data_IF_600643428059
#
_entry.id   IF_600643428059
#
_cell.length_a   1.000
_cell.length_b   1.000
_cell.length_c   1.000
_cell.angle_alpha   90.00
_cell.angle_beta   90.00
_cell.angle_gamma   90.00
#
_symmetry.space_group_name_H-M   'P 1'
#
loop_
_entity.id
_entity.type
_entity.pdbx_description
1 polymer ?
#
# COMPACT_ATOMS: atom_id res chain seq x y z
N UNK A 1 -51.88 28.97 15.61
CA UNK A 1 -51.81 27.36 15.00
C UNK A 1 -51.64 27.54 13.38
N UNK A 2 -49.93 27.27 13.07
CA UNK A 2 -49.49 27.44 11.66
C UNK A 2 -47.49 26.70 11.89
N UNK A 3 -48.03 24.98 12.00
CA UNK A 3 -46.75 24.61 11.71
C UNK A 3 -45.67 24.95 10.98
N UNK A 4 -44.80 25.77 9.87
CA UNK A 4 -43.87 24.94 9.05
C UNK A 4 -42.36 24.92 9.44
N UNK A 5 -41.95 23.79 9.50
CA UNK A 5 -41.13 22.92 8.93
C UNK A 5 -39.78 23.17 8.52
N UNK A 6 -38.80 22.81 9.48
CA UNK A 6 -37.83 22.23 8.91
C UNK A 6 -37.87 21.82 7.25
N UNK A 7 -36.82 22.54 6.79
CA UNK A 7 -36.55 21.70 5.14
C UNK A 7 -34.83 22.08 5.24
N UNK A 8 -34.49 20.80 5.26
CA UNK A 8 -32.89 20.79 4.70
C UNK A 8 -32.30 22.06 4.01
N UNK A 9 -30.97 22.19 5.34
CA UNK A 9 -30.01 22.36 5.32
C UNK A 9 -29.41 20.99 4.53
N UNK A 10 -29.68 20.35 3.22
CA UNK A 10 -29.16 19.13 2.23
C UNK A 10 -27.65 19.77 1.39
N UNK A 11 -26.37 19.68 1.80
CA UNK A 11 -25.37 19.02 0.52
C UNK A 11 -25.86 19.63 -0.60
N UNK A 12 -25.77 21.14 -0.73
CA UNK A 12 -25.65 21.06 -2.08
C UNK A 12 -24.39 22.32 -2.25
N UNK A 13 -23.29 21.22 -2.02
CA UNK A 13 -22.05 21.50 -2.21
C UNK A 13 -21.46 21.15 -3.45
N UNK A 14 -21.73 21.14 -4.52
CA UNK A 14 -20.75 21.07 -5.54
C UNK A 14 -20.77 19.52 -6.28
N UNK A 15 -21.74 20.06 -7.07
CA UNK A 15 -21.41 19.13 -8.28
C UNK A 15 -21.64 20.13 -10.03
N UNK A 16 -20.38 20.92 -9.40
CA UNK A 16 -20.11 21.22 -11.34
C UNK A 16 -20.25 20.70 -11.77
N UNK A 17 -21.12 20.96 -13.67
CA UNK A 17 -20.70 20.18 -14.78
C UNK A 17 -19.40 20.04 -14.82
N UNK A 18 -19.01 18.73 -15.00
CA UNK A 18 -17.57 18.12 -15.08
C UNK A 18 -17.93 18.61 -16.58
N UNK A 19 -16.30 19.10 -17.12
CA UNK A 19 -16.20 19.53 -18.16
C UNK A 19 -15.76 18.02 -19.04
N UNK A 20 -16.71 17.39 -20.01
CA UNK A 20 -16.54 16.41 -20.25
C UNK A 20 -14.60 15.75 -20.68
N UNK A 21 -14.09 16.85 -20.96
CA UNK A 21 -13.03 16.69 -21.40
C UNK A 21 -11.68 16.35 -20.02
N UNK A 22 -12.21 16.64 -19.40
CA UNK A 22 -11.72 16.29 -17.79
C UNK A 22 -12.10 14.81 -17.01
N UNK A 23 -13.36 14.39 -18.00
CA UNK A 23 -13.23 13.13 -17.29
C UNK A 23 -12.64 12.02 -17.29
N UNK A 24 -11.13 12.11 -18.09
CA UNK A 24 -10.39 10.86 -17.56
C UNK A 24 -9.54 11.35 -16.68
N UNK A 25 -9.08 12.41 -16.45
CA UNK A 25 -8.42 12.95 -15.44
C UNK A 25 -9.06 12.62 -14.21
N UNK A 26 -10.87 13.18 -14.24
CA UNK A 26 -11.38 12.40 -12.70
C UNK A 26 -11.80 11.01 -12.62
N UNK A 27 -11.66 10.17 -13.36
CA UNK A 27 -11.58 8.44 -13.43
C UNK A 27 -10.05 8.46 -13.00
N UNK A 28 -8.79 9.22 -13.34
CA UNK A 28 -7.39 8.76 -12.93
C UNK A 28 -7.45 9.04 -11.64
N UNK A 29 -7.78 10.18 -11.12
CA UNK A 29 -7.72 11.13 -9.74
C UNK A 29 -8.80 9.95 -8.95
N UNK A 30 -9.88 9.68 -9.03
CA UNK A 30 -10.70 8.54 -8.31
C UNK A 30 -9.98 7.78 -8.03
N UNK A 31 -9.53 6.76 -9.19
CA UNK A 31 -8.53 5.43 -8.79
C UNK A 31 -7.50 5.80 -7.71
N UNK A 32 -6.67 6.86 -7.97
CA UNK A 32 -5.29 6.84 -7.23
C UNK A 32 -5.83 7.44 -5.71
N UNK A 33 -6.56 8.32 -5.30
CA UNK A 33 -7.39 8.64 -4.39
C UNK A 33 -7.47 7.57 -3.52
N UNK A 34 -8.48 6.62 -4.15
CA UNK A 34 -8.68 5.57 -3.25
C UNK A 34 -7.44 4.29 -3.44
N UNK A 35 -6.44 4.31 -4.10
CA UNK A 35 -5.16 3.57 -4.26
C UNK A 35 -4.74 4.00 -2.73
N UNK A 36 -4.32 5.40 -2.58
CA UNK A 36 -3.53 6.02 -1.66
C UNK A 36 -4.34 6.57 -0.01
N UNK A 37 -5.85 6.02 -0.34
CA UNK A 37 -6.13 5.44 0.92
C UNK A 37 -6.47 3.99 1.46
N UNK A 38 -6.22 3.13 0.47
CA UNK A 38 -6.41 1.82 0.67
C UNK A 38 -4.68 2.00 0.91
N UNK A 39 -3.53 2.35 0.56
CA UNK A 39 -2.35 1.96 1.13
C UNK A 39 -1.84 2.75 2.83
N UNK A 40 -2.71 3.75 2.83
CA UNK A 40 -2.58 4.36 4.46
C UNK A 40 -3.46 3.27 5.44
N UNK A 41 -4.27 2.60 4.88
CA UNK A 41 -5.52 1.67 5.62
C UNK A 41 -4.21 0.16 5.87
N UNK A 42 -3.83 -0.15 5.26
CA UNK A 42 -2.47 -1.37 4.98
C UNK A 42 -1.28 -0.76 6.03
N UNK A 43 -1.37 0.27 6.12
CA UNK A 43 0.46 0.48 6.61
C UNK A 43 -0.34 0.97 8.32
N UNK A 44 -1.35 1.11 8.44
CA UNK A 44 -2.30 1.26 9.57
C UNK A 44 -2.28 -0.09 10.37
N UNK A 45 -2.64 -1.00 9.44
CA UNK A 45 -3.02 -2.45 9.87
C UNK A 45 -1.84 -2.90 9.97
N UNK A 46 -0.64 -3.01 9.36
CA UNK A 46 0.80 -3.58 9.28
C UNK A 46 1.41 -2.83 10.65
N UNK A 47 0.95 -1.41 11.24
CA UNK A 47 2.11 -0.99 12.36
C UNK A 47 1.30 -1.72 13.70
N UNK A 48 0.00 -2.37 13.71
CA UNK A 48 -0.47 -3.17 14.42
C UNK A 48 0.38 -4.11 15.41
N UNK A 49 1.42 -4.63 14.51
CA UNK A 49 2.17 -6.04 14.24
C UNK A 49 2.92 -5.89 15.83
N UNK A 50 3.38 -5.15 15.76
CA UNK A 50 4.19 -4.76 16.79
C UNK A 50 3.52 -4.68 18.39
N UNK A 51 2.30 -3.77 18.09
CA UNK A 51 1.54 -4.04 19.37
C UNK A 51 1.14 -5.72 20.03
N UNK A 52 0.47 -5.97 18.82
CA UNK A 52 -0.37 -7.46 18.86
C UNK A 52 0.93 -8.43 19.30
N UNK A 53 1.79 -8.82 18.69
CA UNK A 53 3.36 -9.44 19.62
C UNK A 53 3.75 -8.65 20.98
N UNK A 54 3.56 -7.77 21.17
CA UNK A 54 3.77 -7.31 23.14
C UNK A 54 3.22 -7.93 23.48
N UNK A 55 1.46 -7.38 23.19
CA UNK A 55 0.80 -8.16 24.15
C UNK A 55 -0.13 -9.51 24.08
N UNK A 56 0.91 -10.49 23.20
CA UNK A 56 0.42 -12.06 22.88
C UNK A 56 -0.44 -12.00 22.48
N UNK A 57 -1.14 -11.01 21.74
CA UNK A 57 -2.51 -11.16 20.85
C UNK A 57 -2.67 -11.84 19.38
N UNK A 58 -2.44 -13.16 19.44
CA UNK A 58 -1.95 -14.54 18.53
C UNK A 58 -3.32 -14.48 16.95
N UNK A 59 -4.49 -14.48 17.77
CA UNK A 59 -5.57 -14.42 17.26
C UNK A 59 -6.20 -12.67 16.53
N UNK A 60 -5.96 -11.81 16.94
CA UNK A 60 -5.85 -10.51 16.47
C UNK A 60 -4.65 -10.34 15.91
N UNK A 61 -3.25 -11.29 15.96
CA UNK A 61 -2.26 -11.23 14.80
C UNK A 61 -2.82 -11.79 13.55
N UNK A 62 -3.41 -12.85 13.52
CA UNK A 62 -4.10 -13.64 12.31
C UNK A 62 -5.09 -12.80 11.96
N UNK A 63 -6.24 -12.11 12.53
CA UNK A 63 -7.15 -11.26 11.84
C UNK A 63 -6.71 -10.16 11.56
N UNK A 64 -5.97 -9.30 12.02
CA UNK A 64 -4.96 -8.51 10.93
C UNK A 64 -4.48 -8.86 9.66
N UNK A 65 -3.85 -9.87 9.30
CA UNK A 65 -3.57 -10.66 8.41
C UNK A 65 -4.26 -11.14 7.15
N UNK A 66 -5.58 -11.20 7.61
CA UNK A 66 -7.27 -11.70 7.02
C UNK A 66 -7.27 -10.67 6.30
N UNK A 67 -7.05 -9.58 7.29
CA UNK A 67 -7.82 -8.11 6.98
C UNK A 67 -7.01 -7.24 5.92
N UNK A 68 -5.66 -7.37 6.00
CA UNK A 68 -5.17 -6.95 4.49
C UNK A 68 -5.16 -7.57 3.48
N UNK A 69 -5.38 -8.74 3.53
CA UNK A 69 -5.98 -9.02 2.34
C UNK A 69 -7.63 -8.61 1.76
N UNK A 70 -8.31 -8.99 2.78
CA UNK A 70 -9.65 -8.18 2.64
C UNK A 70 -9.70 -6.78 1.77
N UNK A 71 -9.18 -6.15 2.50
CA UNK A 71 -9.37 -4.66 1.99
C UNK A 71 -8.56 -4.17 0.59
N UNK A 72 -8.08 -4.73 0.36
CA UNK A 72 -7.43 -4.50 -1.49
C UNK A 72 -8.60 -4.96 -2.08
N UNK A 73 -9.10 -6.15 -1.82
CA UNK A 73 -10.60 -6.58 -2.90
C UNK A 73 -11.72 -5.64 -2.64
N UNK A 74 -11.96 -5.55 -1.11
CA UNK A 74 -13.16 -4.50 -1.20
C UNK A 74 -12.75 -3.22 -1.20
N UNK A 75 -11.62 -2.06 -1.33
CA UNK A 75 -11.24 -1.58 -1.98
C UNK A 75 -11.35 -1.34 -3.49
N UNK A 76 -10.84 -2.03 -3.67
CA UNK A 76 -10.91 -2.09 -5.86
C UNK A 76 -12.35 -2.04 -5.91
N UNK A 77 -13.02 -3.31 -4.87
CA UNK A 77 -14.44 -3.18 -5.82
C UNK A 77 -15.17 -1.60 -5.58
N UNK A 78 -14.99 -0.78 -4.14
CA UNK A 78 -15.54 0.03 -4.45
C UNK A 78 -15.51 1.33 -5.00
N UNK A 79 -14.18 0.99 -5.13
CA UNK A 79 -13.56 1.93 -6.45
C UNK A 79 -14.01 1.71 -7.72
N UNK A 80 -14.06 0.57 -8.53
CA UNK A 80 -14.73 0.37 -9.65
C UNK A 80 -15.87 0.79 -9.60
N UNK A 81 -16.49 0.66 -8.98
CA UNK A 81 -18.35 0.87 -8.54
C UNK A 81 -18.39 2.83 -8.48
N UNK A 82 -17.77 3.00 -7.94
CA UNK A 82 -17.10 5.00 -8.26
C UNK A 82 -17.08 5.02 -9.61
N UNK A 83 -15.96 4.30 -10.65
CA UNK A 83 -15.68 5.10 -11.52
C UNK A 83 -16.79 4.31 -11.97
N UNK A 84 -17.84 3.55 -12.49
CA UNK A 84 -19.00 3.29 -12.54
C UNK A 84 -20.27 4.34 -13.01
N UNK A 85 -20.25 4.66 -12.01
CA UNK A 85 -20.86 5.46 -11.47
C UNK A 85 -20.48 7.04 -12.65
N UNK A 86 -19.19 7.24 -11.80
CA UNK A 86 -18.60 8.52 -12.94
C UNK A 86 -18.70 8.51 -14.24
N UNK A 87 -18.93 6.94 -14.95
CA UNK A 87 -18.49 7.17 -16.45
C UNK A 87 -20.21 7.15 -16.15
N UNK A 88 -21.29 7.16 -15.72
CA UNK A 88 -22.65 6.81 -16.17
C UNK A 88 -23.35 5.49 -16.93
N UNK A 89 -22.61 4.72 -17.13
CA UNK A 89 -22.74 3.67 -17.81
C UNK A 89 -21.91 3.25 -19.02
N UNK A 90 -21.55 4.38 -19.80
CA UNK A 90 -21.40 4.83 -20.96
C UNK A 90 -19.66 3.93 -21.24
N UNK A 91 -19.75 3.31 -22.34
CA UNK A 91 -18.70 2.17 -22.65
C UNK A 91 -17.57 3.39 -23.12
N UNK A 92 -17.05 3.62 -22.68
CA UNK A 92 -15.93 4.31 -23.10
C UNK A 92 -14.71 3.48 -23.96
N UNK A 93 -14.27 3.80 -24.94
CA UNK A 93 -13.65 3.41 -25.60
C UNK A 93 -12.20 3.47 -25.42
N UNK A 94 -10.87 2.90 -26.02
CA UNK A 94 -9.56 2.74 -26.19
C UNK A 94 -9.08 4.19 -26.05
N UNK A 95 -9.32 5.18 -26.98
CA UNK A 95 -8.43 6.76 -26.46
C UNK A 95 -8.75 6.67 -25.29
N UNK A 96 -9.94 6.96 -24.46
CA UNK A 96 -10.16 7.57 -23.57
C UNK A 96 -9.64 7.10 -22.20
N UNK A 97 -9.49 5.23 -22.37
CA UNK A 97 -8.23 4.56 -21.33
C UNK A 97 -7.02 4.93 -21.33
N UNK A 98 -6.81 5.26 -22.82
CA UNK A 98 -4.91 5.67 -22.68
C UNK A 98 -5.28 7.68 -22.13
N UNK A 99 -6.24 8.27 -21.81
CA UNK A 99 -5.62 9.65 -21.37
C UNK A 99 -5.80 9.10 -20.19
N UNK A 100 -6.64 8.23 -19.35
CA UNK A 100 -6.92 7.34 -17.90
C UNK A 100 -5.65 7.66 -17.52
N UNK A 101 -4.73 6.45 -18.32
CA UNK A 101 -3.57 5.56 -17.78
C UNK A 101 -2.64 7.07 -17.62
N UNK A 102 -2.24 8.13 -19.07
CA UNK A 102 -1.32 8.84 -18.99
C UNK A 102 -1.55 10.09 -17.61
N UNK A 103 -2.51 10.37 -17.67
CA UNK A 103 -2.94 11.38 -16.60
C UNK A 103 -2.67 10.29 -14.43
N UNK A 104 -2.55 8.77 -14.67
CA UNK A 104 -2.44 8.14 -13.66
C UNK A 104 -0.77 7.97 -13.81
N UNK A 105 -0.32 7.99 -14.94
CA UNK A 105 1.06 7.61 -14.34
C UNK A 105 2.24 8.86 -14.35
N UNK A 106 1.51 10.42 -14.70
CA UNK A 106 2.33 11.51 -14.65
C UNK A 106 2.14 11.72 -12.47
N UNK A 107 1.06 11.20 -12.22
CA UNK A 107 1.10 11.51 -10.85
C UNK A 107 1.98 10.27 -9.79
N UNK A 108 1.93 8.95 -9.89
CA UNK A 108 3.00 8.23 -9.50
C UNK A 108 4.28 8.24 -9.53
N UNK A 109 4.61 9.14 -10.82
CA UNK A 109 5.92 9.06 -11.39
C UNK A 109 6.76 8.84 -10.06
N UNK A 110 6.95 9.71 -8.78
CA UNK A 110 7.43 9.73 -8.36
C UNK A 110 7.00 9.06 -6.39
N UNK A 111 6.00 7.97 -7.01
CA UNK A 111 5.79 7.28 -5.57
C UNK A 111 6.87 6.17 -5.19
N UNK A 112 7.12 6.32 -3.95
CA UNK A 112 8.09 5.25 -3.57
C UNK A 112 7.09 3.91 -3.59
N UNK A 113 5.73 3.67 -3.86
CA UNK A 113 5.25 2.37 -4.18
C UNK A 113 4.54 2.98 -5.76
N UNK A 114 5.00 2.93 -6.57
CA UNK A 114 4.37 3.07 -7.59
C UNK A 114 4.16 2.06 -8.36
N UNK A 115 5.05 0.81 -8.11
CA UNK A 115 4.42 -0.87 -8.50
C UNK A 115 3.13 -0.97 -7.83
N UNK A 116 2.95 -0.82 -6.88
CA UNK A 116 1.37 -1.56 -6.12
C UNK A 116 0.41 -0.25 -6.48
N UNK A 117 0.85 0.78 -6.85
CA UNK A 117 -0.31 1.62 -7.32
C UNK A 117 -0.72 1.78 -9.06
N UNK A 118 0.34 0.86 -9.93
CA UNK A 118 0.53 0.29 -10.69
C UNK A 118 -0.50 -0.92 -10.86
N UNK A 119 -0.43 -1.85 -9.95
CA UNK A 119 -1.19 -3.10 -9.77
C UNK A 119 -2.88 -2.66 -9.48
N UNK A 120 -3.14 -1.99 -8.10
CA UNK A 120 -4.51 -1.54 -8.08
C UNK A 120 -4.85 -0.64 -9.45
N UNK A 121 -3.94 -0.18 -10.19
CA UNK A 121 -5.44 0.57 -11.42
C UNK A 121 -5.47 -0.45 -11.89
N UNK A 122 -4.28 -1.54 -12.54
CA UNK A 122 -4.26 -2.75 -13.12
C UNK A 122 -5.73 -3.49 -12.30
N UNK A 123 -6.10 -3.92 -11.15
CA UNK A 123 -6.98 -4.19 -11.13
C UNK A 123 -8.90 -3.86 -11.46
N UNK A 124 -8.97 -2.58 -11.35
CA UNK A 124 -9.86 -1.55 -10.88
C UNK A 124 -9.93 -1.64 -12.57
N UNK A 125 -9.44 -1.33 -13.79
CA UNK A 125 -9.82 -1.97 -14.75
C UNK A 125 -9.79 -2.92 -15.54
N UNK A 126 -8.99 -3.98 -15.08
CA UNK A 126 -9.46 -5.08 -15.51
C UNK A 126 -11.34 -5.30 -15.05
N UNK A 127 -11.39 -5.14 -14.00
CA UNK A 127 -13.03 -5.24 -13.38
C UNK A 127 -13.55 -4.51 -14.30
N UNK A 128 -13.46 -3.25 -14.37
CA UNK A 128 -14.46 -2.36 -15.37
C UNK A 128 -14.73 -3.00 -16.73
N UNK A 129 -13.38 -3.60 -17.46
CA UNK A 129 -13.43 -3.89 -18.75
C UNK A 129 -13.58 -5.64 -18.86
N UNK A 130 -14.05 -6.36 -17.54
CA UNK A 130 -14.40 -7.60 -17.39
C UNK A 130 -15.31 -8.50 -19.05
N UNK A 131 -16.23 -7.33 -19.05
CA UNK A 131 -16.77 -7.85 -20.43
C UNK A 131 -16.60 -7.63 -21.24
N UNK A 132 -15.41 -7.05 -21.64
CA UNK A 132 -14.66 -6.41 -23.12
C UNK A 132 -13.75 -7.62 -23.20
N UNK A 133 -13.22 -7.52 -24.82
CA UNK A 133 -12.31 -8.39 -25.25
C UNK A 133 -10.94 -7.54 -25.06
N UNK A 134 -10.86 -6.87 -24.44
CA UNK A 134 -9.68 -5.59 -24.02
C UNK A 134 -8.64 -6.72 -23.27
N UNK A 135 -7.81 -7.57 -23.61
CA UNK A 135 -6.69 -8.19 -23.30
C UNK A 135 -5.96 -7.24 -22.58
N UNK A 136 -4.77 -7.96 -21.88
CA UNK A 136 -3.64 -7.15 -21.82
C UNK A 136 -3.02 -6.64 -22.57
N UNK A 137 -3.23 -5.16 -22.99
CA UNK A 137 -2.85 -4.42 -23.46
C UNK A 137 -1.92 -3.09 -23.18
N UNK A 138 -0.67 -2.94 -23.66
CA UNK A 138 0.42 -2.16 -22.52
C UNK A 138 0.11 -0.98 -23.05
N UNK A 139 -1.00 -0.32 -23.42
CA UNK A 139 -0.92 0.46 -23.83
C UNK A 139 -1.99 1.44 -22.97
N UNK A 140 -3.04 -0.13 -21.97
CA UNK A 140 -4.10 0.54 -21.39
C UNK A 140 -3.54 0.36 -20.26
N UNK A 141 -2.78 -0.64 -19.73
CA UNK A 141 -2.40 -1.44 -18.59
C UNK A 141 -0.42 -0.93 -18.23
N UNK A 142 -0.48 -1.25 -17.18
CA UNK A 142 0.92 -1.82 -16.72
C UNK A 142 1.27 -2.99 -17.18
N UNK A 143 1.77 -3.68 -17.91
CA UNK A 143 1.95 -4.51 -18.11
C UNK A 143 3.74 -5.02 -17.91
N UNK A 144 4.00 -4.24 -17.89
CA UNK A 144 5.59 -4.40 -17.45
C UNK A 144 6.58 -3.44 -16.44
N UNK A 145 7.16 -3.45 -16.13
CA UNK A 145 7.45 -2.51 -14.77
C UNK A 145 7.82 -1.00 -15.20
N UNK A 146 7.41 -0.55 -15.01
CA UNK A 146 7.68 1.01 -15.28
C UNK A 146 9.00 1.79 -14.38
N UNK A 147 8.98 0.85 -13.17
CA UNK A 147 10.27 1.26 -12.26
C UNK A 147 11.11 0.41 -12.12
N UNK A 148 12.62 1.04 -12.37
CA UNK A 148 13.70 0.14 -11.65
C UNK A 148 13.55 0.44 -10.31
N UNK A 149 13.76 -0.83 -9.36
CA UNK A 149 14.44 -0.77 -7.93
C UNK A 149 15.27 -0.10 -7.21
N UNK A 150 15.99 0.82 -8.08
CA UNK A 150 16.81 2.09 -8.06
C UNK A 150 16.14 3.33 -8.11
N UNK A 151 14.84 3.45 -8.85
CA UNK A 151 14.36 5.11 -9.12
C UNK A 151 14.11 5.89 -7.62
N UNK A 152 13.87 5.08 -7.08
CA UNK A 152 13.42 5.69 -5.20
C UNK A 152 14.27 4.93 -4.60
N UNK A 153 14.89 6.64 -4.08
CA UNK A 153 16.27 6.81 -3.30
C UNK A 153 15.59 6.98 -2.08
N UNK A 154 15.19 6.83 -0.96
CA UNK A 154 14.53 6.96 0.43
C UNK A 154 16.02 7.60 0.47
N UNK A 155 16.27 9.13 1.06
CA UNK A 155 16.91 9.57 1.91
C UNK A 155 17.21 8.84 3.37
N UNK A 156 16.63 8.16 3.72
CA UNK A 156 16.70 7.23 4.60
C UNK A 156 16.60 5.42 4.30
N UNK A 157 18.03 5.05 4.97
CA UNK A 157 18.07 3.88 4.70
C UNK A 157 17.34 3.01 5.67
N UNK A 158 16.59 2.00 4.69
CA UNK A 158 16.02 0.89 5.51
C UNK A 158 16.63 -0.11 5.97
N UNK A 159 17.76 0.38 6.76
CA UNK A 159 18.73 -0.50 7.55
C UNK A 159 19.17 0.43 8.05
N UNK A 160 19.83 -0.94 9.24
CA UNK A 160 21.15 0.65 10.28
C UNK A 160 22.17 -0.68 9.78
N UNK A 161 23.33 -0.03 9.76
CA UNK A 161 24.78 -0.78 9.93
C UNK A 161 25.68 -0.83 11.72
N UNK A 162 26.07 -2.24 11.69
CA UNK A 162 26.57 -2.22 13.50
C UNK A 162 27.76 -2.43 12.63
N UNK A 163 29.14 -2.02 13.37
CA UNK A 163 30.36 -2.37 12.84
C UNK A 163 30.34 -3.79 14.21
N UNK A 164 30.83 -4.64 14.11
CA UNK A 164 31.36 -5.64 14.80
C UNK A 164 32.70 -5.07 15.65
N UNK A 165 32.34 -5.08 16.73
CA UNK A 165 33.22 -4.40 17.76
C UNK A 165 34.32 -5.81 18.02
N UNK A 166 35.42 -5.74 19.09
CA UNK A 166 36.13 -6.65 19.95
C UNK A 166 35.43 -7.67 20.68
N UNK A 167 33.77 -7.04 20.87
CA UNK A 167 32.85 -8.72 21.51
C UNK A 167 32.02 -8.65 20.44
N UNK A 168 31.45 -9.54 20.08
CA UNK A 168 30.38 -9.81 19.28
C UNK A 168 29.23 -9.65 20.32
N UNK A 169 29.25 -10.42 21.79
CA UNK A 169 28.25 -10.35 22.47
C UNK A 169 28.24 -8.77 22.71
N UNK A 170 28.61 -7.65 23.24
CA UNK A 170 28.38 -6.58 23.60
C UNK A 170 27.77 -6.04 22.11
N UNK A 171 28.12 -6.68 20.90
CA UNK A 171 27.75 -6.00 19.57
C UNK A 171 26.28 -6.55 19.77
N UNK A 172 25.74 -7.67 19.85
CA UNK A 172 24.41 -8.39 19.75
C UNK A 172 23.82 -7.52 20.97
N UNK A 173 24.06 -7.27 22.00
CA UNK A 173 23.11 -6.29 22.76
C UNK A 173 23.33 -5.42 22.27
N UNK A 174 23.98 -4.69 22.15
CA UNK A 174 23.95 -3.40 21.24
C UNK A 174 22.70 -3.22 19.78
N UNK A 175 22.94 -4.03 18.97
CA UNK A 175 21.73 -4.29 18.03
C UNK A 175 20.37 -4.53 18.65
N UNK A 176 20.46 -5.72 19.20
CA UNK A 176 18.85 -5.53 20.20
C UNK A 176 18.58 -4.80 21.01
N UNK A 177 19.48 -3.64 21.70
CA UNK A 177 18.58 -2.65 22.23
C UNK A 177 18.17 -1.54 21.42
N UNK A 178 18.64 -1.30 20.63
CA UNK A 178 18.46 -0.77 19.46
C UNK A 178 17.07 -0.99 19.13
N UNK A 179 16.31 -1.95 18.82
CA UNK A 179 15.02 -2.17 18.53
C UNK A 179 14.27 -2.67 19.83
N UNK A 180 13.64 -1.45 20.33
CA UNK A 180 13.14 -2.31 21.51
C UNK A 180 11.40 -2.49 21.67
N UNK A 181 11.53 -3.46 22.45
CA UNK A 181 10.05 -4.69 22.00
C UNK A 181 9.80 -4.13 23.72
N UNK A 182 8.55 -3.60 23.55
CA UNK A 182 7.83 -3.69 25.15
C UNK A 182 7.20 -5.60 25.46
N UNK A 183 8.05 -6.25 25.43
CA UNK A 183 8.06 -7.91 26.20
C UNK A 183 9.12 -8.14 26.67
N UNK A 184 9.71 -9.05 27.55
CA UNK A 184 11.03 -9.01 28.46
C UNK A 184 11.51 -10.63 27.49
N UNK A 185 12.62 -10.33 27.54
CA UNK A 185 13.23 -11.82 26.70
C UNK A 185 13.13 -12.66 27.60
N UNK A 186 13.45 -13.80 27.67
CA UNK A 186 13.27 -15.19 28.91
C UNK A 186 14.66 -15.37 29.18
N UNK A 187 15.81 -14.94 28.38
CA UNK A 187 17.01 -15.27 28.81
C UNK A 187 17.99 -14.44 27.68
N UNK A 188 18.65 -13.40 27.64
CA UNK A 188 18.99 -12.83 26.55
C UNK A 188 20.57 -13.19 26.15
N UNK A 189 21.24 -13.05 27.59
CA UNK A 189 22.24 -13.84 27.90
C UNK A 189 22.89 -14.85 26.91
N UNK A 190 21.79 -15.52 27.27
CA UNK A 190 21.80 -17.22 26.56
C UNK A 190 21.63 -17.45 24.98
N UNK A 191 20.68 -16.58 25.16
CA UNK A 191 20.15 -16.34 23.78
C UNK A 191 21.38 -15.81 22.63
N UNK A 192 21.75 -14.44 22.97
CA UNK A 192 22.92 -13.57 22.35
C UNK A 192 24.30 -14.61 22.60
N UNK A 193 24.71 -15.20 23.20
CA UNK A 193 25.81 -16.55 23.42
C UNK A 193 25.21 -17.66 22.11
N UNK A 194 24.45 -17.92 21.90
CA UNK A 194 23.76 -19.50 21.07
C UNK A 194 24.41 -18.33 19.06
N UNK A 195 24.03 -17.45 19.07
CA UNK A 195 24.30 -16.20 17.79
C UNK A 195 25.30 -16.09 17.96
N UNK A 196 26.60 -16.38 18.85
CA UNK A 196 27.66 -15.73 18.92
C UNK A 196 28.78 -17.23 18.73
N UNK A 197 27.94 -18.17 19.16
CA UNK A 197 28.47 -19.43 18.78
C UNK A 197 28.41 -19.92 17.42
N UNK A 198 27.29 -19.50 16.50
CA UNK A 198 26.82 -20.00 15.48
C UNK A 198 27.92 -19.02 14.40
N UNK A 199 27.74 -17.59 14.50
CA UNK A 199 28.80 -16.60 13.75
C UNK A 199 30.04 -17.31 13.96
N UNK A 200 30.39 -17.36 15.08
CA UNK A 200 31.84 -17.61 15.13
C UNK A 200 32.23 -18.89 14.08
N UNK A 201 31.43 -20.02 14.83
CA UNK A 201 31.70 -21.54 13.65
C UNK A 201 31.62 -21.24 12.40
N UNK A 202 30.80 -20.37 11.94
CA UNK A 202 30.79 -20.21 10.55
C UNK A 202 31.84 -19.61 10.04
N UNK A 203 32.25 -18.55 10.51
CA UNK A 203 33.06 -17.69 10.11
C UNK A 203 34.50 -18.82 10.29
N UNK A 204 34.45 -19.13 11.07
CA UNK A 204 35.88 -20.11 11.12
C UNK A 204 36.06 -21.38 9.49
N UNK A 205 34.97 -21.83 9.11
CA UNK A 205 34.73 -22.27 8.47
C UNK A 205 34.43 -21.81 6.86
N UNK A 206 34.64 -20.70 7.03
CA UNK A 206 34.54 -19.83 5.48
C UNK A 206 35.56 -18.88 5.63
N UNK A 207 36.65 -18.47 6.35
CA UNK A 207 37.89 -17.94 6.31
C UNK A 207 39.28 -19.16 5.10
#
# INVERSE_FOLDING_TARGET
>A
MKTCRNAGVENQIFVEKIFEKLLPYEVAHTILGDYVGYHHQFKRITKRGKIRFETRDWRGMQADATLRIDIYRDIVGKTTEKVEKLLGGDLRDLPFWLEVKDYYTEDILNFHTRNIAETFYNSVFRHLNRNRKLGADPHTMFVHATSTYREFKSSEPIFHRFLLGKSLPATFHYILSHYPIDAPFEDLDRDISRVVEKLTGFLAQNQ
#
